data_IF_640340581630
#
_entry.id   IF_640340581630
#
_cell.length_a   1.000
_cell.length_b   1.000
_cell.length_c   1.000
_cell.angle_alpha   90.00
_cell.angle_beta   90.00
_cell.angle_gamma   90.00
#
_symmetry.space_group_name_H-M   'P 1'
#
loop_
_entity.id
_entity.type
_entity.pdbx_description
1 polymer ?
#
# COMPACT_ATOMS: atom_id res chain seq x y z
N UNK A 1 25.98 -8.37 7.46
CA UNK A 1 24.69 -8.09 7.70
C UNK A 1 23.94 -8.63 6.43
N UNK A 2 22.74 -9.36 6.77
CA UNK A 2 22.34 -9.91 5.60
C UNK A 2 21.00 -8.44 5.01
N UNK A 3 21.03 -8.39 3.81
CA UNK A 3 20.26 -7.23 3.33
C UNK A 3 18.84 -6.96 4.00
N UNK A 4 18.26 -8.27 4.69
CA UNK A 4 17.29 -8.31 4.60
C UNK A 4 17.30 -7.89 6.28
N UNK A 5 18.24 -7.81 6.99
CA UNK A 5 18.12 -7.47 8.57
C UNK A 5 18.09 -5.96 8.17
N UNK A 6 19.19 -5.55 7.05
CA UNK A 6 19.17 -4.01 7.06
C UNK A 6 17.80 -3.13 6.85
N UNK A 7 17.17 -3.40 5.79
CA UNK A 7 15.91 -3.45 5.76
C UNK A 7 15.04 -3.58 6.59
N UNK A 8 14.65 -4.53 7.04
CA UNK A 8 14.00 -4.52 8.72
C UNK A 8 14.16 -3.39 9.84
N UNK A 9 15.71 -3.23 10.24
CA UNK A 9 16.19 -2.40 10.95
C UNK A 9 15.72 -0.78 10.39
N UNK A 10 15.84 -0.72 8.94
CA UNK A 10 15.39 0.55 8.32
C UNK A 10 14.38 1.07 8.60
N UNK A 11 12.89 0.12 8.40
CA UNK A 11 11.48 0.14 8.23
C UNK A 11 11.45 0.55 9.77
N UNK A 12 11.93 0.30 11.02
CA UNK A 12 11.71 0.21 12.36
C UNK A 12 12.04 1.50 12.61
N UNK A 13 13.42 1.60 12.34
CA UNK A 13 14.09 3.15 12.97
C UNK A 13 13.33 4.52 11.99
N UNK A 14 12.52 3.93 11.15
CA UNK A 14 11.67 5.07 10.01
C UNK A 14 12.61 5.67 8.93
N UNK A 15 13.85 4.97 8.80
CA UNK A 15 14.70 5.59 7.34
C UNK A 15 13.95 4.92 6.22
N UNK A 16 13.14 3.92 6.61
CA UNK A 16 12.61 3.51 5.13
C UNK A 16 11.44 4.04 4.73
N UNK A 17 11.62 4.87 3.85
CA UNK A 17 10.46 5.83 3.29
C UNK A 17 10.75 5.79 1.51
N UNK A 18 9.25 6.17 1.08
CA UNK A 18 9.20 6.46 -0.27
C UNK A 18 9.25 7.95 -0.53
N UNK A 19 9.41 8.84 -1.58
CA UNK A 19 9.06 9.97 -1.81
C UNK A 19 8.16 10.09 -2.87
N UNK A 20 6.69 10.44 -2.80
CA UNK A 20 6.37 10.67 -3.49
C UNK A 20 5.72 12.20 -4.13
N UNK A 21 5.32 12.37 -5.81
CA UNK A 21 5.15 13.88 -5.92
C UNK A 21 3.62 14.01 -6.55
N UNK A 22 2.83 14.58 -5.99
CA UNK A 22 1.41 15.06 -5.64
C UNK A 22 1.01 16.27 -6.11
N UNK A 23 0.54 17.14 -7.02
CA UNK A 23 0.52 18.31 -7.41
C UNK A 23 2.27 19.12 -7.07
N UNK A 24 2.82 18.71 -7.80
CA UNK A 24 4.03 19.72 -8.00
C UNK A 24 5.16 19.43 -6.18
N UNK A 25 4.44 18.60 -5.00
CA UNK A 25 5.08 18.85 -3.84
C UNK A 25 5.34 17.13 -3.55
N UNK A 26 6.37 17.18 -2.66
CA UNK A 26 7.30 15.33 -2.19
C UNK A 26 6.35 15.75 -0.72
N UNK A 27 6.21 14.22 -0.82
CA UNK A 27 5.74 13.54 0.17
C UNK A 27 6.22 12.46 0.92
N UNK A 28 7.06 12.07 2.00
CA UNK A 28 7.23 11.08 2.77
C UNK A 28 6.21 10.13 3.00
N UNK A 29 6.21 8.60 2.19
CA UNK A 29 5.56 7.73 2.41
C UNK A 29 6.39 7.44 3.25
N UNK A 30 5.72 6.32 4.47
CA UNK A 30 6.72 5.10 5.26
C UNK A 30 5.61 4.26 5.17
N UNK A 31 6.24 2.76 5.38
CA UNK A 31 5.84 1.49 5.97
C UNK A 31 4.14 1.82 6.23
N UNK A 32 3.10 1.77 5.44
CA UNK A 32 1.71 1.81 6.79
C UNK A 32 1.74 0.79 8.13
N UNK A 33 1.73 1.45 9.54
CA UNK A 33 0.99 0.67 10.16
C UNK A 33 -0.79 -0.11 10.03
N UNK A 34 -0.90 -1.23 10.59
CA UNK A 34 -2.35 -1.64 10.35
C UNK A 34 -3.62 -0.70 10.25
N UNK A 35 -3.52 0.16 11.37
CA UNK A 35 -4.32 1.87 11.20
C UNK A 35 -4.78 2.58 10.31
N UNK A 36 -3.36 2.60 9.41
CA UNK A 36 -3.64 3.63 8.63
C UNK A 36 -3.87 2.78 7.57
N UNK A 37 -3.67 1.59 7.16
CA UNK A 37 -4.03 0.54 5.98
C UNK A 37 -5.59 0.42 6.23
N UNK A 38 -6.49 0.55 7.49
CA UNK A 38 -7.80 0.18 7.62
C UNK A 38 -8.58 1.57 7.21
N UNK A 39 -8.03 2.34 7.59
CA UNK A 39 -8.36 4.07 7.11
C UNK A 39 -8.35 4.44 5.96
N UNK A 40 -7.50 3.90 5.02
CA UNK A 40 -7.73 3.92 3.71
C UNK A 40 -7.93 2.74 2.82
N UNK A 41 -8.61 1.61 3.75
CA UNK A 41 -9.06 0.87 2.96
C UNK A 41 -10.50 1.08 3.32
N UNK A 42 -10.92 1.62 4.58
CA UNK A 42 -12.42 2.07 4.92
C UNK A 42 -12.94 3.49 3.75
N UNK A 43 -11.85 3.99 2.67
CA UNK A 43 -11.92 5.40 2.01
C UNK A 43 -12.41 4.68 0.31
N UNK A 44 -11.73 2.87 0.58
CA UNK A 44 -11.94 2.53 -0.92
C UNK A 44 -13.02 1.72 -0.61
N UNK A 45 -13.73 0.96 0.14
CA UNK A 45 -14.46 0.30 0.59
C UNK A 45 -15.70 0.18 -0.37
N UNK A 46 -15.99 2.02 -0.62
CA UNK A 46 -17.35 1.77 -1.32
C UNK A 46 -17.27 1.58 -2.68
N UNK A 47 -15.85 1.37 -3.22
CA UNK A 47 -15.56 1.11 -4.45
C UNK A 47 -16.15 -0.08 -4.79
N UNK A 48 -16.63 -0.50 -6.18
CA UNK A 48 -16.77 -1.59 -6.88
C UNK A 48 -15.49 -1.93 -7.92
N UNK A 49 -14.46 -2.60 -7.43
CA UNK A 49 -13.62 -3.33 -8.00
C UNK A 49 -13.92 -4.54 -8.86
N UNK A 50 -13.44 -4.24 -10.72
CA UNK A 50 -14.01 -5.37 -11.47
C UNK A 50 -12.91 -6.25 -11.28
N UNK A 51 -12.91 -7.77 -11.40
CA UNK A 51 -12.14 -8.39 -11.46
C UNK A 51 -10.78 -8.28 -12.15
N UNK A 52 -9.74 -7.74 -12.36
CA UNK A 52 -9.01 -7.11 -13.25
C UNK A 52 -7.41 -7.88 -12.51
N UNK A 53 -6.55 -8.27 -13.33
CA UNK A 53 -5.15 -8.81 -12.93
C UNK A 53 -4.40 -8.03 -11.94
N UNK A 54 -4.60 -6.64 -12.83
CA UNK A 54 -3.17 -6.11 -11.84
C UNK A 54 -4.43 -4.82 -11.03
N UNK A 55 -3.50 -4.20 -9.72
CA UNK A 55 -4.07 -3.50 -8.92
C UNK A 55 -3.97 -2.10 -9.40
N UNK A 56 -3.26 -2.00 -10.75
CA UNK A 56 -3.55 -0.79 -10.92
C UNK A 56 -4.33 -0.49 -12.33
N UNK A 57 -4.82 -1.50 -12.74
CA UNK A 57 -6.31 -1.94 -13.69
C UNK A 57 -7.53 -1.85 -12.58
N UNK A 58 -7.11 -2.29 -11.48
CA UNK A 58 -8.60 -2.64 -10.69
C UNK A 58 -8.57 -0.84 -10.16
N UNK A 59 -7.92 0.22 -10.10
CA UNK A 59 -7.64 1.15 -9.55
C UNK A 59 -8.13 2.24 -10.70
N UNK A 60 -8.01 2.11 -12.27
CA UNK A 60 -8.37 2.89 -13.07
C UNK A 60 -9.43 2.60 -13.28
N UNK A 61 -10.06 1.16 -13.46
CA UNK A 61 -11.37 1.02 -13.69
C UNK A 61 -12.60 1.38 -12.18
N UNK A 62 -12.22 2.34 -10.96
CA UNK A 62 -13.30 2.39 -10.17
C UNK A 62 -13.37 4.04 -10.23
N UNK A 63 -12.14 4.69 -11.14
CA UNK A 63 -12.37 6.17 -12.08
C UNK A 63 -12.56 7.17 -10.34
N UNK A 64 -12.34 6.84 -9.16
CA UNK A 64 -12.57 8.26 -8.04
C UNK A 64 -11.77 8.71 -7.83
N UNK A 65 -10.98 9.92 -8.12
CA UNK A 65 -10.30 10.86 -7.70
C UNK A 65 -10.20 11.00 -6.24
N UNK A 66 -11.36 11.19 -5.65
CA UNK A 66 -11.73 11.62 -4.37
C UNK A 66 -11.15 10.18 -3.19
N UNK A 67 -11.63 9.18 -3.30
CA UNK A 67 -11.45 8.42 -2.62
C UNK A 67 -9.98 7.62 -2.58
N UNK A 68 -9.18 8.11 -3.70
CA UNK A 68 -8.04 7.74 -3.84
C UNK A 68 -7.23 8.89 -3.15
N UNK A 69 -7.72 10.24 -3.19
CA UNK A 69 -6.74 10.82 -2.07
C UNK A 69 -7.01 11.48 -1.16
N UNK A 70 -8.17 10.61 -0.57
CA UNK A 70 -8.42 10.19 1.22
C UNK A 70 -7.63 9.34 1.20
N UNK A 71 -7.49 7.91 0.66
CA UNK A 71 -6.70 7.06 1.15
C UNK A 71 -5.22 7.69 0.75
N UNK A 72 -4.57 8.05 0.29
CA UNK A 72 -3.39 8.86 0.09
C UNK A 72 -3.19 9.60 1.18
N UNK A 73 -4.33 10.02 1.17
CA UNK A 73 -4.24 10.90 2.80
C UNK A 73 -3.88 10.52 4.33
N UNK A 74 -4.44 9.04 4.28
CA UNK A 74 -3.82 7.97 5.35
C UNK A 74 -2.61 7.43 4.89
N UNK A 75 -2.15 6.94 3.69
CA UNK A 75 -0.84 6.93 4.10
C UNK A 75 -0.11 7.36 4.08
N UNK A 76 -0.19 8.90 3.70
CA UNK A 76 0.97 9.60 4.39
C UNK A 76 1.06 10.17 5.80
N UNK A 77 -0.14 10.81 6.00
CA UNK A 77 -0.33 11.41 7.54
C UNK A 77 -1.26 10.34 8.57
N UNK A 78 -1.79 9.43 7.98
CA UNK A 78 -2.86 8.59 8.78
C UNK A 78 -4.11 9.41 8.94
N UNK A 79 -4.15 10.35 8.37
CA UNK A 79 -5.72 11.04 8.63
C UNK A 79 -6.30 11.58 7.49
N UNK A 80 -7.17 12.16 7.40
CA UNK A 80 -7.64 12.58 6.13
C UNK A 80 -7.24 14.10 5.69
N UNK A 81 -6.49 14.80 6.51
CA UNK A 81 -6.37 15.92 6.55
C UNK A 81 -5.65 16.70 5.05
N UNK A 82 -4.93 16.06 4.47
CA UNK A 82 -4.08 16.29 3.18
C UNK A 82 -5.36 16.09 1.68
N UNK A 83 -6.24 14.99 2.34
CA UNK A 83 -7.45 14.70 1.14
C UNK A 83 -7.62 15.83 -0.17
N UNK A 84 -7.65 17.02 0.52
CA UNK A 84 -8.24 18.77 -0.58
C UNK A 84 -6.98 18.91 -1.22
N UNK A 85 -5.70 18.48 -0.60
CA UNK A 85 -4.50 19.33 -1.79
C UNK A 85 -4.05 18.35 -2.58
N UNK A 86 -4.01 16.92 -2.29
CA UNK A 86 -4.12 15.51 -2.87
C UNK A 86 -5.22 15.70 -3.96
N UNK A 87 -6.46 15.89 -3.81
CA UNK A 87 -7.50 15.98 -5.00
C UNK A 87 -7.19 17.13 -5.98
N UNK A 88 -6.33 17.55 -5.63
CA UNK A 88 -5.85 18.52 -7.00
C UNK A 88 -4.74 18.67 -7.58
N UNK A 89 -4.20 17.36 -7.62
CA UNK A 89 -3.46 16.45 -8.23
C UNK A 89 -4.05 16.01 -9.54
N UNK A 90 -3.18 16.06 -10.69
CA UNK A 90 -3.73 14.99 -11.56
C UNK A 90 -3.79 13.32 -11.47
N UNK A 91 -4.99 12.62 -12.25
CA UNK A 91 -5.21 11.30 -11.23
C UNK A 91 -4.35 10.66 -11.95
N UNK A 92 -3.59 10.82 -12.43
CA UNK A 92 -2.39 9.95 -12.72
C UNK A 92 -1.10 9.44 -11.40
N UNK A 93 -1.25 10.88 -11.59
CA UNK A 93 -0.28 11.39 -9.83
C UNK A 93 -0.95 10.48 -8.59
N UNK A 94 -1.75 10.96 -8.24
CA UNK A 94 -2.97 10.07 -7.37
C UNK A 94 -2.64 8.41 -7.84
N UNK A 95 -2.64 7.68 -8.85
CA UNK A 95 -2.68 6.36 -9.05
C UNK A 95 -1.50 5.78 -8.89
N UNK A 96 -0.50 6.20 -9.26
CA UNK A 96 1.25 5.78 -9.44
C UNK A 96 1.87 6.25 -8.09
N UNK A 97 1.58 7.37 -7.15
CA UNK A 97 1.47 7.44 -5.63
C UNK A 97 0.97 6.15 -4.89
N UNK A 98 -0.13 5.90 -5.06
CA UNK A 98 -1.07 5.12 -4.25
C UNK A 98 -0.62 3.57 -4.51
N UNK A 99 -0.38 3.04 -5.55
CA UNK A 99 0.61 1.84 -6.34
C UNK A 99 1.96 1.66 -5.82
N UNK A 100 2.73 2.82 -5.34
CA UNK A 100 3.60 3.15 -4.71
C UNK A 100 4.00 2.70 -3.29
N UNK A 101 3.03 3.27 -2.67
CA UNK A 101 2.34 3.20 -1.19
C UNK A 101 1.83 1.85 -1.44
N UNK A 102 1.57 0.98 -1.88
CA UNK A 102 1.00 -0.31 -1.94
C UNK A 102 1.82 -1.38 -2.04
N UNK A 103 3.24 -0.44 -3.30
CA UNK A 103 4.34 -1.99 -3.26
C UNK A 103 5.51 -1.54 -1.65
N UNK A 104 5.11 -0.59 -0.96
CA UNK A 104 5.73 -0.38 0.33
C UNK A 104 5.57 -1.16 1.41
N UNK A 105 4.14 -1.97 1.35
CA UNK A 105 3.54 -2.85 2.15
C UNK A 105 4.40 -4.68 2.18
N UNK A 106 4.81 -4.65 0.79
CA UNK A 106 5.33 -5.39 0.57
C UNK A 106 4.99 -6.98 0.72
N UNK A 107 3.77 -7.15 0.87
CA UNK A 107 3.05 -8.08 0.85
C UNK A 107 3.26 -9.53 0.22
N UNK A 108 4.09 -9.27 -0.72
CA UNK A 108 5.16 -10.41 -1.34
C UNK A 108 5.41 -11.53 -0.92
N UNK A 109 6.67 -11.02 -0.10
CA UNK A 109 7.48 -11.78 0.96
C UNK A 109 6.42 -12.30 2.02
N UNK A 110 5.10 -11.58 2.57
CA UNK A 110 4.57 -12.38 3.73
C UNK A 110 3.56 -13.11 2.60
N UNK A 111 2.77 -13.12 1.59
CA UNK A 111 2.27 -14.04 0.78
C UNK A 111 3.16 -15.15 0.59
N UNK A 112 4.72 -14.92 -0.11
CA UNK A 112 5.55 -16.70 -0.44
C UNK A 112 5.84 -17.09 1.08
N UNK A 113 6.08 -15.98 2.06
CA UNK A 113 6.02 -17.23 3.48
C UNK A 113 4.91 -17.62 3.58
N UNK A 114 3.89 -17.38 3.79
CA UNK A 114 2.88 -18.28 3.58
C UNK A 114 2.15 -19.07 3.09
N UNK A 115 2.69 -19.00 1.51
CA UNK A 115 2.73 -20.14 0.48
C UNK A 115 3.24 -20.98 0.99
N UNK A 116 4.60 -20.42 1.20
CA UNK A 116 5.61 -22.06 1.66
C UNK A 116 5.52 -22.07 3.15
N UNK A 117 4.67 -21.81 3.81
CA UNK A 117 4.33 -22.73 5.24
C UNK A 117 3.31 -23.42 4.61
N UNK A 118 2.46 -23.26 4.25
CA UNK A 118 1.03 -23.83 3.42
C UNK A 118 1.98 -25.10 2.66
N UNK A 119 2.44 -25.06 1.73
CA UNK A 119 3.39 -25.73 0.71
C UNK A 119 4.34 -26.95 2.19
N UNK A 120 4.82 -26.51 2.82
CA UNK A 120 5.37 -27.21 3.91
C UNK A 120 4.31 -27.84 5.37
N UNK A 121 3.11 -27.31 5.36
CA UNK A 121 2.56 -28.05 6.01
C UNK A 121 1.98 -29.40 5.31
N UNK A 122 1.64 -29.26 3.99
CA UNK A 122 1.31 -30.10 2.93
C UNK A 122 2.01 -31.60 2.72
N UNK A 123 3.23 -30.92 2.67
CA UNK A 123 4.15 -32.11 2.87
C UNK A 123 4.58 -32.31 4.14
N UNK A 124 4.47 -32.09 4.90
CA UNK A 124 4.71 -32.67 6.75
C UNK A 124 3.72 -33.65 6.73
N UNK A 125 3.61 -34.69 6.66
CA UNK A 125 2.52 -35.76 7.21
C UNK A 125 1.66 -36.22 8.01
N UNK A 126 0.96 -35.39 7.78
CA UNK A 126 -0.33 -35.61 9.04
C UNK A 126 -0.02 -37.02 9.92
N UNK A 127 0.89 -36.89 11.55
CA UNK A 127 0.78 -37.46 12.42
C UNK A 127 -0.89 -38.56 12.05
N UNK A 128 -0.77 -39.71 12.08
CA UNK A 128 -2.10 -40.51 12.37
C UNK A 128 -1.86 -40.47 13.79
#
# INVERSE_FOLDING_TARGET
MSKASKLVSNAIIGADYIIVYVSGKAYPVHPPTIHRLAGAISCISDLEFSDSATLKDMLLSAKDCKAYAKALSWFIKGNQSLSAELSKGTFEEVLNALSSAFDLIGVTPFLKAASLTRNASLLAASPR
#
